data_IF_896000953302
#
_entry.id   IF_896000953302
#
_cell.length_a   1.000
_cell.length_b   1.000
_cell.length_c   1.000
_cell.angle_alpha   90.00
_cell.angle_beta   90.00
_cell.angle_gamma   90.00
#
_symmetry.space_group_name_H-M   'P 1'
#
loop_
_entity.id
_entity.type
_entity.pdbx_description
1 polymer ?
#
# COMPACT_ATOMS: atom_id res chain seq x y z
N UNK A 1 17.52 8.79 7.94
CA UNK A 1 16.89 7.68 7.89
C UNK A 1 17.78 6.16 8.30
N UNK A 2 17.32 5.77 9.20
CA UNK A 2 17.86 4.72 9.99
C UNK A 2 17.73 3.19 9.44
N UNK A 3 19.26 2.34 9.31
CA UNK A 3 18.97 0.88 8.80
C UNK A 3 17.33 0.75 8.61
N UNK A 4 16.55 0.69 10.32
CA UNK A 4 15.32 0.43 10.51
C UNK A 4 14.26 0.89 9.79
N UNK A 5 14.24 2.06 9.49
CA UNK A 5 13.37 2.89 8.63
C UNK A 5 13.33 2.78 7.13
N UNK A 6 14.94 2.34 6.44
CA UNK A 6 14.73 1.96 5.20
C UNK A 6 14.26 0.37 4.95
N UNK A 7 14.25 -0.74 6.32
CA UNK A 7 13.74 -1.90 5.69
C UNK A 7 12.32 -1.66 5.86
N UNK A 8 12.00 -0.84 6.76
CA UNK A 8 10.65 -0.71 7.02
C UNK A 8 9.88 -0.06 5.65
N UNK A 9 10.13 0.78 5.02
CA UNK A 9 10.08 1.76 3.91
C UNK A 9 9.85 0.37 2.85
N UNK A 10 11.10 -0.47 2.43
CA UNK A 10 11.24 -1.62 1.64
C UNK A 10 9.80 -2.61 1.71
N UNK A 11 9.45 -2.84 2.89
CA UNK A 11 8.72 -3.90 3.40
C UNK A 11 7.12 -3.03 2.83
N UNK A 12 7.31 -2.13 3.30
CA UNK A 12 6.43 -0.95 2.78
C UNK A 12 5.87 -1.01 0.78
N UNK A 13 6.67 -0.75 0.41
CA UNK A 13 6.68 -1.01 -1.04
C UNK A 13 6.60 -2.06 -1.71
N UNK A 14 7.03 -3.23 -1.34
CA UNK A 14 6.44 -4.86 -1.17
C UNK A 14 5.05 -4.90 -1.22
N UNK A 15 4.37 -4.54 -0.17
CA UNK A 15 3.01 -4.86 0.32
C UNK A 15 2.05 -3.73 -0.78
N UNK A 16 2.17 -2.49 -0.97
CA UNK A 16 1.99 -1.55 -2.07
C UNK A 16 1.61 -2.51 -3.50
N UNK A 17 2.94 -3.11 -3.56
CA UNK A 17 2.75 -3.65 -5.24
C UNK A 17 2.00 -4.68 -5.17
N UNK A 18 1.68 -5.62 -3.97
CA UNK A 18 0.47 -6.62 -4.14
C UNK A 18 -0.72 -5.94 -4.61
N UNK A 19 -0.72 -5.26 -3.06
CA UNK A 19 -1.93 -4.29 -2.77
C UNK A 19 -2.63 -3.48 -4.25
N UNK A 20 -1.75 -3.07 -4.91
CA UNK A 20 -1.94 -2.51 -6.11
C UNK A 20 -2.44 -3.80 -7.19
N UNK A 21 -1.94 -4.71 -7.92
CA UNK A 21 -2.22 -5.97 -8.19
C UNK A 21 -3.37 -6.24 -7.99
N UNK A 22 -3.76 -6.85 -6.77
CA UNK A 22 -5.08 -6.72 -5.78
C UNK A 22 -6.25 -5.37 -6.64
N UNK A 23 -5.77 -4.52 -6.32
CA UNK A 23 -6.70 -2.95 -6.33
C UNK A 23 -7.39 -3.33 -8.34
N UNK A 24 -6.12 -3.57 -9.07
CA UNK A 24 -5.87 -3.61 -10.24
C UNK A 24 -7.02 -5.07 -10.78
N UNK A 25 -7.30 -5.70 -10.00
CA UNK A 25 -8.00 -7.63 -10.13
C UNK A 25 -9.37 -6.72 -9.86
N UNK A 26 -9.64 -6.18 -9.02
CA UNK A 26 -10.67 -5.77 -8.19
C UNK A 26 -11.65 -4.95 -8.87
N UNK A 27 -10.92 -4.27 -9.27
CA UNK A 27 -11.58 -2.98 -10.71
C UNK A 27 -11.87 -3.87 -12.00
N UNK A 28 -11.20 -4.52 -12.14
CA UNK A 28 -11.00 -5.33 -13.85
C UNK A 28 -12.86 -6.10 -13.41
N UNK A 29 -12.83 -7.05 -12.14
CA UNK A 29 -13.88 -7.92 -12.02
C UNK A 29 -14.19 -7.57 -10.34
N UNK A 30 -14.87 -6.37 -10.46
CA UNK A 30 -15.43 -6.27 -8.78
C UNK A 30 -16.81 -7.56 -8.03
N UNK A 31 -16.26 -8.73 -7.50
CA UNK A 31 -17.19 -9.32 -7.04
C UNK A 31 -17.71 -8.78 -6.01
N UNK A 32 -16.48 -8.13 -5.34
CA UNK A 32 -17.37 -7.09 -3.99
C UNK A 32 -16.94 -5.81 -4.56
N UNK A 33 -18.04 -5.13 -4.81
CA UNK A 33 -17.97 -3.57 -4.96
C UNK A 33 -16.68 -2.44 -3.54
N UNK A 34 -16.94 -3.37 -2.81
CA UNK A 34 -16.03 -2.56 -1.43
C UNK A 34 -15.03 -3.08 -1.86
N UNK A 35 -14.58 -3.61 -1.97
CA UNK A 35 -13.23 -4.72 -2.02
C UNK A 35 -12.17 -3.37 -2.21
N UNK A 36 -12.34 -2.63 -3.88
CA UNK A 36 -11.33 -1.70 -4.46
C UNK A 36 -11.57 -0.86 -3.32
N UNK A 37 -12.32 -0.32 -2.42
CA UNK A 37 -12.22 1.16 -1.84
C UNK A 37 -11.75 0.71 -0.92
N UNK A 38 -11.79 -0.85 0.00
CA UNK A 38 -10.64 -1.12 1.29
C UNK A 38 -9.22 -1.20 0.87
N UNK A 39 -8.91 -1.78 -1.11
CA UNK A 39 -7.42 -1.95 -1.50
C UNK A 39 -7.03 -0.55 -1.47
N UNK A 40 -7.97 0.05 -1.77
CA UNK A 40 -7.50 2.39 -2.17
C UNK A 40 -7.02 2.57 -0.64
N UNK A 41 -7.96 1.85 0.51
CA UNK A 41 -7.75 3.08 1.82
C UNK A 41 -6.56 2.76 2.10
N UNK A 42 -6.14 1.20 1.87
CA UNK A 42 -5.22 0.50 2.28
C UNK A 42 -3.94 1.05 1.93
N UNK A 43 -3.57 1.26 0.86
CA UNK A 43 -2.39 1.72 -0.19
C UNK A 43 -2.00 2.84 0.37
N UNK A 44 -3.38 3.88 0.48
CA UNK A 44 -3.07 5.26 0.59
C UNK A 44 -2.78 5.24 2.34
N UNK A 45 -3.24 4.31 3.09
CA UNK A 45 -2.90 4.19 4.84
C UNK A 45 -0.83 4.54 5.24
N UNK A 46 -0.54 3.11 3.72
CA UNK A 46 0.85 2.73 3.65
C UNK A 46 1.46 3.87 3.56
N UNK A 47 0.95 4.39 2.27
CA UNK A 47 1.65 5.70 1.28
C UNK A 47 2.35 7.11 2.39
N UNK A 48 1.25 7.19 3.00
CA UNK A 48 1.18 8.22 4.38
C UNK A 48 2.17 7.86 5.54
N UNK A 49 2.21 6.26 5.73
CA UNK A 49 3.20 5.66 6.62
C UNK A 49 4.97 6.27 6.13
N UNK A 50 4.94 5.33 4.95
CA UNK A 50 6.43 5.46 4.23
C UNK A 50 6.18 7.22 4.19
N UNK A 51 5.57 8.43 3.68
CA UNK A 51 5.75 9.23 3.59
C UNK A 51 6.35 10.19 5.03
N UNK A 52 6.08 9.21 6.37
CA UNK A 52 6.20 9.72 7.42
C UNK A 52 7.66 9.39 7.51
N UNK A 53 8.38 8.18 7.38
CA UNK A 53 9.07 7.65 7.29
C UNK A 53 10.12 8.37 6.70
N UNK A 54 9.77 8.58 5.58
CA UNK A 54 10.74 9.22 4.90
C UNK A 54 11.32 10.72 5.42
N UNK A 55 10.15 11.31 6.12
CA UNK A 55 10.41 12.76 6.50
C UNK A 55 11.07 13.16 8.15
N UNK A 56 10.95 11.72 8.94
CA UNK A 56 11.78 11.48 9.85
C UNK A 56 13.10 10.73 9.50
#
# INVERSE_FOLDING_TARGET
>A
MDKKAKKRIEVIRQKLGTLQQQLAGAKQQPDDPQEPARLQAEIDKLQAEMTKLKAS
#
